data_IF_609787691426
#
_entry.id   IF_609787691426
#
_cell.length_a   1.000
_cell.length_b   1.000
_cell.length_c   1.000
_cell.angle_alpha   90.00
_cell.angle_beta   90.00
_cell.angle_gamma   90.00
#
_symmetry.space_group_name_H-M   'P 1'
#
loop_
_entity.id
_entity.type
_entity.pdbx_description
1 polymer ?
#
# COMPACT_ATOMS: atom_id res chain seq x y z
N UNK A 1 53.15 -32.27 -8.60
CA UNK A 1 51.33 -32.44 -9.32
C UNK A 1 50.34 -31.71 -7.96
N UNK A 2 50.77 -31.81 -6.77
CA UNK A 2 49.98 -30.86 -5.80
C UNK A 2 50.02 -29.27 -6.10
N UNK A 3 50.83 -28.52 -6.41
CA UNK A 3 50.60 -27.58 -6.09
C UNK A 3 50.07 -26.47 -7.47
N UNK A 4 49.83 -27.40 -8.77
CA UNK A 4 48.72 -27.13 -9.85
C UNK A 4 47.03 -27.24 -9.41
N UNK A 5 46.70 -27.75 -8.77
CA UNK A 5 45.79 -27.74 -7.64
C UNK A 5 45.30 -27.06 -6.83
N UNK A 6 45.85 -26.68 -6.11
CA UNK A 6 46.28 -25.58 -5.01
C UNK A 6 45.59 -23.76 -6.27
N UNK A 7 46.24 -24.06 -6.77
CA UNK A 7 46.41 -21.96 -7.47
C UNK A 7 44.92 -22.44 -8.74
N UNK A 8 44.52 -23.70 -8.96
CA UNK A 8 43.12 -23.64 -9.23
C UNK A 8 41.69 -23.34 -8.45
N UNK A 9 42.18 -24.12 -7.35
CA UNK A 9 41.36 -23.97 -6.41
C UNK A 9 41.20 -22.62 -5.75
N UNK A 10 42.03 -22.11 -5.49
CA UNK A 10 42.01 -20.56 -5.44
C UNK A 10 41.52 -19.83 -6.44
N UNK A 11 41.84 -20.03 -7.63
CA UNK A 11 41.45 -19.24 -8.63
C UNK A 11 39.63 -19.83 -8.60
N UNK A 12 39.58 -20.63 -8.66
CA UNK A 12 38.26 -20.97 -8.34
C UNK A 12 37.27 -20.45 -7.54
N UNK A 13 37.69 -20.58 -6.27
CA UNK A 13 37.16 -19.64 -4.71
C UNK A 13 37.01 -18.17 -5.02
N UNK A 14 38.10 -17.46 -5.77
CA UNK A 14 38.24 -15.91 -6.61
C UNK A 14 37.24 -15.82 -6.99
N UNK A 15 36.90 -16.28 -8.11
CA UNK A 15 35.74 -16.43 -9.43
C UNK A 15 34.15 -16.07 -8.86
N UNK A 16 34.33 -17.41 -7.83
CA UNK A 16 32.74 -17.39 -7.15
C UNK A 16 32.69 -16.31 -6.24
N UNK A 17 33.88 -15.68 -5.52
CA UNK A 17 33.69 -14.48 -4.36
C UNK A 17 33.23 -13.47 -5.05
N UNK A 18 33.42 -13.24 -6.97
CA UNK A 18 33.53 -12.13 -7.27
C UNK A 18 32.14 -11.75 -7.66
N UNK A 19 31.40 -13.17 -8.02
CA UNK A 19 30.32 -13.59 -8.68
C UNK A 19 29.25 -13.12 -7.77
N UNK A 20 29.55 -13.58 -6.11
CA UNK A 20 28.43 -13.18 -5.24
C UNK A 20 28.55 -11.58 -4.64
N UNK A 21 29.28 -10.48 -5.03
CA UNK A 21 29.56 -9.26 -5.03
C UNK A 21 29.13 -8.66 -5.70
N UNK A 22 28.08 -8.71 -7.23
CA UNK A 22 27.63 -8.25 -8.43
C UNK A 22 26.23 -8.15 -7.89
N UNK A 23 25.52 -8.54 -6.60
CA UNK A 23 24.17 -8.39 -6.53
C UNK A 23 23.76 -7.81 -5.35
N UNK A 24 24.77 -6.67 -5.09
CA UNK A 24 24.16 -5.25 -3.99
C UNK A 24 23.50 -4.64 -4.87
N UNK A 25 22.08 -5.25 -5.03
CA UNK A 25 20.68 -3.97 -5.65
C UNK A 25 20.95 -2.75 -4.70
N UNK A 26 21.25 -1.68 -4.70
CA UNK A 26 21.03 -0.52 -3.68
C UNK A 26 19.68 -0.14 -4.49
N UNK A 27 18.98 -0.20 -3.02
CA UNK A 27 17.46 0.14 -3.01
C UNK A 27 17.27 1.77 -3.38
N UNK A 28 15.81 1.68 -3.78
CA UNK A 28 15.73 2.91 -4.32
C UNK A 28 15.67 3.81 -3.25
N UNK A 29 16.14 5.61 -3.53
CA UNK A 29 16.62 6.37 -2.64
C UNK A 29 15.15 6.61 -1.65
N UNK A 30 15.46 6.24 -0.22
CA UNK A 30 14.21 6.20 1.13
C UNK A 30 13.42 7.68 0.68
N UNK A 31 13.92 8.82 0.02
CA UNK A 31 13.48 9.67 -0.21
C UNK A 31 13.66 10.49 -1.31
N UNK A 32 12.45 10.73 -2.05
CA UNK A 32 12.57 11.28 -3.46
C UNK A 32 12.85 13.06 -3.27
N UNK A 33 14.08 13.45 -3.67
CA UNK A 33 14.53 15.04 -3.63
C UNK A 33 13.74 15.87 -4.53
N UNK A 34 12.46 16.36 -4.43
CA UNK A 34 11.74 17.28 -5.16
C UNK A 34 12.36 18.34 -4.97
N UNK A 35 13.01 19.36 -6.24
CA UNK A 35 13.37 20.63 -5.92
C UNK A 35 12.35 21.70 -6.03
N UNK A 36 12.12 21.18 -4.50
CA UNK A 36 10.79 22.42 -3.99
C UNK A 36 11.98 23.82 -3.79
N UNK A 37 11.46 24.51 -3.99
CA UNK A 37 11.90 26.39 -3.41
C UNK A 37 12.45 25.89 -1.79
N UNK A 38 13.77 26.77 -1.06
CA UNK A 38 14.08 26.51 0.37
C UNK A 38 13.10 27.12 1.15
N UNK A 39 11.61 28.10 0.57
CA UNK A 39 10.77 28.32 1.14
C UNK A 39 9.65 28.91 0.06
N UNK A 40 8.68 28.52 1.27
CA UNK A 40 7.22 29.01 0.38
C UNK A 40 7.35 30.78 0.68
N UNK A 41 7.11 31.06 -0.52
CA UNK A 41 6.52 32.46 -0.48
C UNK A 41 5.37 33.22 0.54
N UNK A 42 4.61 32.40 -0.25
CA UNK A 42 3.15 32.26 0.37
C UNK A 42 2.51 31.83 1.71
N UNK A 43 1.98 32.49 2.78
CA UNK A 43 1.70 31.90 4.11
C UNK A 43 0.67 30.89 3.91
N UNK A 44 1.44 30.00 4.06
CA UNK A 44 -0.02 28.59 4.36
C UNK A 44 -1.00 29.30 5.29
N UNK A 45 -2.10 29.43 4.72
CA UNK A 45 -3.73 29.68 5.27
C UNK A 45 -3.62 28.74 6.21
N UNK A 46 -3.41 27.58 6.90
CA UNK A 46 -3.54 25.97 7.88
C UNK A 46 -2.20 25.80 8.26
N UNK A 47 -1.42 26.73 7.89
CA UNK A 47 0.65 26.54 8.74
C UNK A 47 0.79 24.98 8.92
N UNK A 48 0.44 24.32 7.41
CA UNK A 48 1.04 23.31 6.97
C UNK A 48 0.28 21.76 8.04
N UNK A 49 -1.21 22.48 8.58
CA UNK A 49 -1.85 21.22 9.13
C UNK A 49 -3.15 20.61 8.20
N UNK A 50 -2.88 19.50 8.58
CA UNK A 50 -4.04 18.84 7.19
C UNK A 50 -5.90 18.79 7.70
N UNK A 51 -5.18 18.94 9.86
CA UNK A 51 -6.80 19.15 10.84
C UNK A 51 -6.68 20.42 10.25
N UNK A 52 -6.35 21.69 9.90
CA UNK A 52 -7.19 23.37 9.97
C UNK A 52 -7.28 23.44 8.43
N UNK A 53 -7.30 22.56 7.41
CA UNK A 53 -7.93 22.48 6.03
C UNK A 53 -9.29 22.04 6.35
N UNK A 54 -9.10 21.06 7.17
CA UNK A 54 -10.74 20.69 7.27
C UNK A 54 -11.78 21.83 8.00
N UNK A 55 -11.03 22.70 8.69
CA UNK A 55 -11.71 23.74 9.54
C UNK A 55 -12.26 25.45 8.70
N UNK A 56 -11.28 25.16 7.47
CA UNK A 56 -10.88 26.61 7.23
C UNK A 56 -12.36 27.34 6.57
N UNK A 57 -12.58 26.63 6.16
CA UNK A 57 -14.17 27.05 5.45
C UNK A 57 -14.99 27.88 6.39
N UNK A 58 -14.88 27.06 7.60
CA UNK A 58 -15.16 27.71 8.60
C UNK A 58 -15.12 29.46 9.29
N UNK A 59 -14.06 28.93 8.78
CA UNK A 59 -13.22 30.74 8.90
C UNK A 59 -13.46 31.87 8.10
N UNK A 60 -14.64 31.34 7.35
CA UNK A 60 -14.96 32.49 5.99
C UNK A 60 -16.25 33.21 6.69
N UNK A 61 -16.81 32.60 7.55
CA UNK A 61 -17.91 33.09 7.67
C UNK A 61 -19.24 33.05 7.51
N UNK A 62 -19.51 31.96 6.71
CA UNK A 62 -20.88 31.78 5.58
C UNK A 62 -21.12 30.25 6.22
N UNK A 63 -21.72 30.36 6.81
CA UNK A 63 -22.42 29.42 7.08
C UNK A 63 -23.13 28.80 6.08
N UNK A 64 -23.75 28.78 5.12
CA UNK A 64 -24.93 28.05 4.29
C UNK A 64 -23.53 27.44 3.51
N UNK A 65 -22.50 28.40 2.93
CA UNK A 65 -21.04 27.44 2.93
C UNK A 65 -20.63 26.22 2.90
N UNK A 66 -20.36 26.66 4.49
CA UNK A 66 -20.06 24.90 5.14
C UNK A 66 -20.90 23.72 5.29
N UNK A 67 -22.64 24.19 5.17
CA UNK A 67 -23.68 23.36 4.76
C UNK A 67 -23.35 22.38 3.52
N UNK A 68 -23.55 23.40 2.58
CA UNK A 68 -23.64 22.69 1.29
C UNK A 68 -21.42 22.22 1.06
N UNK A 69 -20.77 22.34 1.71
CA UNK A 69 -19.76 21.84 1.52
C UNK A 69 -19.38 20.30 2.62
N UNK A 70 -20.74 20.26 3.46
CA UNK A 70 -20.09 19.51 4.47
C UNK A 70 -21.28 18.24 3.57
N UNK A 71 -22.54 19.03 3.25
CA UNK A 71 -23.35 17.36 2.68
C UNK A 71 -22.52 17.08 1.29
N UNK A 72 -22.02 17.48 0.41
CA UNK A 72 -21.61 17.10 -0.87
C UNK A 72 -20.44 16.63 -0.48
N UNK A 73 -19.42 16.58 0.90
CA UNK A 73 -18.08 15.49 1.15
C UNK A 73 -19.29 14.13 1.65
N UNK A 74 -20.31 14.46 2.17
CA UNK A 74 -21.00 12.81 2.74
C UNK A 74 -21.68 12.40 1.89
N UNK A 75 -22.14 13.18 0.57
CA UNK A 75 -22.88 12.59 -0.80
C UNK A 75 -21.81 11.86 -1.62
N UNK A 76 -20.70 12.41 -1.89
CA UNK A 76 -19.58 12.32 -2.93
C UNK A 76 -19.39 10.69 -2.72
N UNK A 77 -19.57 10.41 -4.32
CA UNK A 77 -18.96 8.84 -4.51
C UNK A 77 -17.28 9.03 -4.55
N UNK A 78 -16.72 10.12 -5.27
CA UNK A 78 -15.10 9.84 -5.19
C UNK A 78 -14.51 10.24 -4.02
N UNK A 79 -15.26 10.46 -2.52
CA UNK A 79 -14.62 10.27 -1.57
C UNK A 79 -15.00 8.86 -0.71
N UNK A 80 -16.20 8.06 -1.03
CA UNK A 80 -16.39 6.82 -0.75
C UNK A 80 -15.74 6.22 -1.29
N UNK A 81 -15.38 6.23 -2.63
CA UNK A 81 -14.41 5.47 -3.85
C UNK A 81 -12.82 5.47 -2.81
N UNK A 82 -12.36 6.74 -2.84
CA UNK A 82 -11.28 6.59 -2.03
C UNK A 82 -11.04 5.97 -1.06
N UNK A 83 -12.02 6.32 0.50
CA UNK A 83 -12.36 5.43 1.61
C UNK A 83 -11.94 4.35 1.51
N UNK A 84 -12.73 3.36 0.09
CA UNK A 84 -12.79 2.12 0.00
C UNK A 84 -11.04 1.58 -0.01
N UNK A 85 -10.24 2.56 -1.20
CA UNK A 85 -8.92 2.38 -1.50
C UNK A 85 -8.20 2.53 -0.13
N UNK A 86 -8.61 3.24 0.70
CA UNK A 86 -7.70 2.68 2.41
C UNK A 86 -8.20 1.71 2.81
N UNK A 87 -9.06 0.73 2.51
CA UNK A 87 -9.12 -0.28 3.28
C UNK A 87 -8.88 -1.55 2.84
N UNK A 88 -8.73 -1.22 1.09
CA UNK A 88 -8.15 -2.37 0.72
C UNK A 88 -6.14 -1.82 0.43
N UNK A 89 -6.13 -1.07 0.32
CA UNK A 89 -4.41 -0.84 0.78
C UNK A 89 -4.22 -1.44 1.95
N UNK A 90 -4.63 -1.02 3.17
CA UNK A 90 -4.46 -1.36 4.65
C UNK A 90 -4.37 -3.02 4.59
N UNK A 91 -5.28 -3.50 3.65
CA UNK A 91 -5.70 -5.47 3.62
C UNK A 91 -4.84 -5.86 2.86
N UNK A 92 -3.90 -5.30 1.75
CA UNK A 92 -2.82 -5.27 0.66
C UNK A 92 -1.29 -4.88 1.80
N UNK A 93 -1.40 -4.19 2.70
CA UNK A 93 0.26 -4.22 3.89
C UNK A 93 0.14 -5.34 5.07
N UNK A 94 -1.51 -5.60 5.65
CA UNK A 94 -1.16 -6.65 6.26
C UNK A 94 -0.89 -8.22 5.32
N UNK A 95 -1.71 -8.28 4.77
CA UNK A 95 -1.34 -9.38 3.49
C UNK A 95 0.37 -10.07 2.81
N UNK A 96 0.87 -8.62 2.49
CA UNK A 96 2.16 -8.19 2.63
C UNK A 96 3.27 -8.64 3.33
N UNK A 97 2.86 -8.50 4.96
CA UNK A 97 3.49 -8.35 5.69
C UNK A 97 3.32 -10.32 6.77
N UNK A 98 2.54 -10.78 5.78
CA UNK A 98 2.23 -12.41 6.37
C UNK A 98 3.59 -12.83 5.97
N UNK A 99 4.05 -12.66 4.39
CA UNK A 99 5.24 -13.55 3.99
C UNK A 99 6.40 -13.56 4.95
N UNK A 100 6.28 -12.54 5.84
CA UNK A 100 7.62 -12.43 7.01
C UNK A 100 7.68 -13.77 7.62
N UNK A 101 6.34 -14.36 8.29
CA UNK A 101 5.78 -15.21 8.86
C UNK A 101 5.74 -16.64 8.10
N UNK A 102 5.72 -17.57 9.34
CA UNK A 102 5.55 -19.26 9.16
C UNK A 102 4.28 -19.30 8.63
N UNK A 103 3.86 -20.08 7.49
CA UNK A 103 2.53 -20.10 6.82
C UNK A 103 2.33 -21.63 7.24
N UNK A 104 1.43 -21.86 8.04
CA UNK A 104 0.54 -23.06 8.53
C UNK A 104 -0.40 -23.38 7.53
N UNK A 105 -0.46 -24.61 7.16
CA UNK A 105 -1.84 -24.97 6.09
C UNK A 105 -2.33 -26.39 7.08
N UNK A 106 -3.53 -26.21 7.38
CA UNK A 106 -3.93 -27.80 7.61
C UNK A 106 -4.99 -27.97 6.48
N UNK A 107 -4.59 -29.24 6.19
CA UNK A 107 -5.76 -30.08 5.15
C UNK A 107 -6.36 -31.52 6.29
N UNK A 108 -7.87 -31.63 5.36
CA UNK A 108 -8.60 -32.70 5.70
C UNK A 108 -9.55 -33.11 4.70
N UNK A 109 -9.24 -34.81 4.36
CA UNK A 109 -10.12 -35.02 3.26
C UNK A 109 -10.56 -36.75 3.60
N UNK A 110 -11.68 -36.94 3.38
CA UNK A 110 -12.71 -38.21 3.26
C UNK A 110 -13.21 -38.23 1.93
N UNK A 111 -12.03 -39.56 1.62
CA UNK A 111 -12.45 -40.11 0.28
C UNK A 111 -13.03 -41.79 0.61
N UNK A 112 -14.15 -41.94 -0.40
CA UNK A 112 -15.14 -42.85 0.05
C UNK A 112 -14.87 -43.69 -1.52
N UNK A 113 -13.77 -44.87 -1.73
CA UNK A 113 -14.14 -45.81 -3.02
C UNK A 113 -15.25 -46.71 -3.09
N UNK A 114 -15.93 -46.88 -4.10
CA UNK A 114 -16.83 -48.07 -4.48
C UNK A 114 -16.43 -48.75 -5.86
N UNK A 115 -16.01 -49.52 -5.45
CA UNK A 115 -15.71 -50.12 -6.67
C UNK A 115 -16.75 -51.79 -7.11
N UNK A 116 -16.70 -51.23 -8.30
CA UNK A 116 -17.68 -52.56 -9.19
C UNK A 116 -17.05 -53.64 -9.55
N UNK A 117 -15.51 -54.44 -9.03
CA UNK A 117 -15.16 -56.18 -8.97
C UNK A 117 -14.69 -56.19 -7.44
N UNK A 118 -15.19 -57.05 -6.82
CA UNK A 118 -14.44 -58.11 -6.30
C UNK A 118 -13.30 -57.59 -4.86
N UNK A 119 -13.27 -55.97 -5.07
CA UNK A 119 -12.65 -55.79 -3.52
C UNK A 119 -13.61 -54.80 -3.07
N UNK A 120 -13.75 -55.13 -1.30
CA UNK A 120 -14.52 -53.86 -0.55
C UNK A 120 -14.20 -52.74 -0.49
N UNK A 121 -15.38 -51.89 -1.16
CA UNK A 121 -14.58 -50.38 -1.04
C UNK A 121 -14.66 -50.01 0.33
N UNK A 122 -13.53 -49.23 0.41
CA UNK A 122 -12.84 -48.44 1.64
C UNK A 122 -13.67 -46.96 1.78
N UNK A 123 -13.43 -46.76 3.19
CA UNK A 123 -13.50 -45.10 2.94
C UNK A 123 -12.00 -44.69 4.13
N UNK A 124 -11.40 -44.09 3.42
CA UNK A 124 -9.63 -42.92 3.43
C UNK A 124 -9.79 -41.78 3.99
N UNK A 125 -9.56 -41.57 4.88
CA UNK A 125 -9.76 -40.40 5.87
C UNK A 125 -8.41 -40.10 5.85
N UNK A 126 -7.71 -38.89 5.56
CA UNK A 126 -6.55 -37.89 5.82
C UNK A 126 -6.37 -36.80 6.02
N UNK A 127 -5.73 -36.38 7.45
CA UNK A 127 -5.42 -35.52 7.87
C UNK A 127 -3.67 -34.90 7.93
N UNK A 128 -3.52 -33.60 7.56
CA UNK A 128 -2.22 -33.46 7.42
C UNK A 128 -2.51 -31.84 8.08
N UNK A 129 -1.21 -31.89 8.28
CA UNK A 129 -0.72 -30.06 8.84
C UNK A 129 0.62 -29.98 8.42
N UNK A 130 0.77 -28.94 7.72
CA UNK A 130 2.17 -28.69 7.00
C UNK A 130 2.39 -26.85 7.33
N UNK A 131 3.76 -26.77 7.41
CA UNK A 131 4.84 -25.56 8.14
C UNK A 131 5.27 -25.30 6.80
N UNK A 132 5.37 -23.72 6.20
CA UNK A 132 6.26 -23.44 5.44
C UNK A 132 6.78 -22.02 5.37
N UNK A 133 8.33 -22.14 5.57
CA UNK A 133 8.52 -20.33 5.81
C UNK A 133 9.66 -20.19 4.59
N UNK A 134 9.82 -18.94 4.26
CA UNK A 134 10.87 -18.31 3.28
C UNK A 134 11.30 -17.38 3.77
N UNK A 135 12.83 -17.82 4.36
CA UNK A 135 13.48 -16.70 5.33
C UNK A 135 14.25 -15.90 4.04
N UNK A 136 13.87 -14.34 4.86
CA UNK A 136 13.89 -13.27 3.49
C UNK A 136 15.37 -12.99 3.79
N UNK A 137 16.31 -13.36 3.54
CA UNK A 137 17.74 -13.59 3.75
C UNK A 137 17.98 -11.92 2.67
N UNK A 138 17.61 -12.09 1.47
CA UNK A 138 17.98 -10.30 -0.03
C UNK A 138 16.97 -9.33 0.69
N UNK A 139 15.93 -9.76 1.79
CA UNK A 139 14.98 -8.65 2.02
C UNK A 139 13.95 -8.36 1.16
N UNK A 140 13.61 -9.41 -0.49
CA UNK A 140 12.81 -8.71 -1.20
C UNK A 140 11.31 -8.75 -0.38
N UNK A 141 10.87 -9.92 0.53
CA UNK A 141 9.78 -9.85 1.15
C UNK A 141 9.45 -8.66 2.17
N UNK A 142 10.66 -7.93 2.53
CA UNK A 142 10.95 -6.95 3.29
C UNK A 142 10.25 -5.56 2.62
N UNK A 143 11.03 -5.67 1.57
CA UNK A 143 11.18 -4.06 0.53
C UNK A 143 8.88 -4.60 0.13
N UNK A 144 8.50 -5.16 -0.34
CA UNK A 144 7.07 -5.89 -0.77
C UNK A 144 6.22 -5.21 0.10
N UNK A 145 6.50 -5.62 1.81
CA UNK A 145 5.69 -5.28 2.81
C UNK A 145 6.03 -3.48 3.04
N UNK A 146 7.14 -3.16 2.74
CA UNK A 146 7.61 -1.43 3.09
C UNK A 146 7.36 -0.94 1.67
N UNK A 147 7.02 -1.64 0.64
CA UNK A 147 6.00 -1.12 -0.66
C UNK A 147 4.56 -0.63 -0.58
N UNK A 148 4.05 -2.13 0.43
CA UNK A 148 3.10 -1.96 0.58
C UNK A 148 2.52 -0.68 1.36
N UNK A 149 2.98 -0.64 2.46
CA UNK A 149 3.02 0.07 3.93
C UNK A 149 2.63 1.58 3.07
N UNK A 150 3.64 1.91 1.92
CA UNK A 150 4.05 3.38 1.56
C UNK A 150 2.59 3.60 0.38
N UNK A 151 1.99 2.34 -0.28
CA UNK A 151 0.80 2.70 -0.49
C UNK A 151 -0.31 3.05 0.10
N UNK A 152 -0.75 2.57 1.59
CA UNK A 152 -1.74 2.58 2.41
C UNK A 152 -1.56 4.17 2.28
N UNK A 153 -0.60 4.44 2.91
CA UNK A 153 -0.06 6.26 3.34
C UNK A 153 -0.41 7.09 1.97
N UNK A 154 -0.37 6.69 1.02
CA UNK A 154 -0.53 7.38 -0.42
C UNK A 154 -1.92 7.77 -0.51
N UNK A 155 -3.00 5.85 -0.35
CA UNK A 155 -4.28 6.10 0.27
C UNK A 155 -4.97 7.08 0.72
N UNK A 156 -4.42 6.99 2.23
CA UNK A 156 -4.65 8.27 3.23
C UNK A 156 -4.85 9.54 2.90
N UNK A 157 -3.31 10.30 1.96
CA UNK A 157 -3.26 11.30 1.45
C UNK A 157 -4.26 11.44 0.41
N UNK A 158 -4.31 10.71 -0.79
CA UNK A 158 -5.28 10.85 -1.83
C UNK A 158 -6.73 10.75 -1.27
N UNK A 159 -7.31 10.24 -0.44
CA UNK A 159 -8.53 10.59 0.35
C UNK A 159 -8.55 11.70 0.78
N UNK A 160 -7.79 12.87 1.37
CA UNK A 160 -7.75 14.09 1.61
C UNK A 160 -7.83 14.68 0.51
N UNK A 161 -6.97 14.55 -0.57
CA UNK A 161 -7.10 15.42 -1.58
C UNK A 161 -8.49 15.68 -2.30
N UNK A 162 -9.17 14.77 -2.27
CA UNK A 162 -10.51 14.19 -2.55
C UNK A 162 -11.62 15.23 -1.82
N UNK A 163 -11.17 15.32 -0.94
CA UNK A 163 -11.90 15.91 0.52
C UNK A 163 -11.62 17.56 0.34
N UNK A 164 -10.78 17.75 -0.30
CA UNK A 164 -10.49 19.04 -0.53
C UNK A 164 -10.87 19.26 -1.47
N UNK A 165 -11.00 18.50 -2.95
CA UNK A 165 -11.44 18.76 -4.39
C UNK A 165 -12.62 19.02 -4.44
N UNK A 166 -13.79 18.05 -3.33
CA UNK A 166 -14.93 18.39 -3.49
C UNK A 166 -15.79 20.11 -2.78
N UNK A 167 -14.34 19.82 -1.95
CA UNK A 167 -14.87 21.31 -1.01
C UNK A 167 -14.61 22.78 -2.16
N UNK A 168 -13.45 22.58 -2.94
CA UNK A 168 -13.10 23.89 -3.62
C UNK A 168 -14.18 23.72 -5.27
N UNK A 169 -14.94 22.81 -5.27
CA UNK A 169 -16.06 22.79 -6.48
C UNK A 169 -17.20 23.37 -5.91
N UNK A 170 -17.65 22.77 -4.67
CA UNK A 170 -18.94 23.57 -4.08
C UNK A 170 -18.28 24.98 -4.12
N UNK A 171 -17.34 25.25 -3.56
CA UNK A 171 -17.14 26.76 -3.01
C UNK A 171 -17.65 27.54 -4.54
N UNK A 172 -16.52 26.87 -5.59
CA UNK A 172 -16.36 27.45 -6.83
C UNK A 172 -18.02 27.78 -7.69
N UNK A 173 -18.77 27.06 -7.25
CA UNK A 173 -20.12 27.06 -8.36
C UNK A 173 -20.80 28.14 -7.05
N UNK A 174 -20.87 27.62 -5.82
CA UNK A 174 -21.47 28.68 -4.75
C UNK A 174 -21.42 30.37 -5.06
N UNK A 175 -19.90 30.51 -5.12
CA UNK A 175 -19.42 31.77 -5.94
C UNK A 175 -19.88 32.38 -6.62
N UNK A 176 -19.72 31.83 -7.84
CA UNK A 176 -20.20 31.75 -9.32
C UNK A 176 -21.95 32.49 -9.42
N UNK A 177 -22.61 31.58 -8.54
CA UNK A 177 -24.11 32.07 -8.69
C UNK A 177 -24.49 32.87 -7.69
N UNK A 178 -23.54 32.74 -6.87
CA UNK A 178 -24.15 34.29 -5.89
C UNK A 178 -23.60 35.88 -6.83
N UNK A 179 -22.37 35.56 -7.78
CA UNK A 179 -22.23 36.80 -8.36
C UNK A 179 -22.61 36.52 -9.59
N UNK A 180 -23.43 35.84 -10.10
CA UNK A 180 -24.68 36.03 -11.28
C UNK A 180 -25.87 36.51 -10.62
N UNK A 181 -26.54 36.30 -9.43
CA UNK A 181 -27.31 37.22 -8.93
C UNK A 181 -27.02 38.21 -8.30
N UNK A 182 -25.86 38.97 -7.85
CA UNK A 182 -25.33 40.32 -7.81
C UNK A 182 -25.44 41.20 -9.46
N UNK A 183 -25.60 40.68 -10.49
CA UNK A 183 -25.53 41.36 -11.92
C UNK A 183 -26.66 41.56 -12.10
N UNK A 184 -27.62 40.53 -11.74
CA UNK A 184 -29.45 40.89 -11.91
C UNK A 184 -30.18 41.68 -10.96
#
# INVERSE_FOLDING_TARGET
>A
MTTIRCTVQRALAASIALALGGCALQGPPTTVAASAPAQWQAPLPHNGKLADLASWWQGQGDSLLVELITDAQQASPTIAAAGTRIVQARADSIASGAALAPKLDATGSVVRTSQQSAQPGGTTSQAALQASWEIDVFGANRATRDAAQERYDSARALWHEARVSVAAEVANQYYALRTCRQLQ
#
